data_IF_194997124175
#
_entry.id   IF_194997124175
#
_cell.length_a   1.000
_cell.length_b   1.000
_cell.length_c   1.000
_cell.angle_alpha   90.00
_cell.angle_beta   90.00
_cell.angle_gamma   90.00
#
_symmetry.space_group_name_H-M   'P 1'
#
loop_
_entity.id
_entity.type
_entity.pdbx_description
1 polymer ?
#
# COMPACT_ATOMS: atom_id res chain seq x y z
N UNK A 1 -58.08 22.16 44.08
CA UNK A 1 -56.83 21.14 43.47
C UNK A 1 -56.55 21.44 42.00
N UNK A 2 -55.75 21.28 41.15
CA UNK A 2 -55.48 21.48 40.21
C UNK A 2 -55.35 19.88 39.34
N UNK A 3 -56.54 19.52 38.42
CA UNK A 3 -56.18 18.44 37.83
C UNK A 3 -55.49 18.52 36.58
N UNK A 4 -54.91 18.04 35.78
CA UNK A 4 -54.18 17.90 34.69
C UNK A 4 -54.71 16.67 33.96
N UNK A 5 -55.38 16.40 32.65
CA UNK A 5 -55.69 15.29 32.10
C UNK A 5 -54.43 14.51 31.62
N UNK A 6 -54.02 13.36 31.62
CA UNK A 6 -53.43 12.76 31.20
C UNK A 6 -53.32 12.15 29.48
N UNK A 7 -52.62 12.49 28.60
CA UNK A 7 -52.55 12.38 27.69
C UNK A 7 -51.55 10.89 27.36
N UNK A 8 -52.45 10.26 26.46
CA UNK A 8 -51.07 8.94 26.49
C UNK A 8 -50.47 9.19 25.35
N UNK A 9 -48.52 9.09 25.55
CA UNK A 9 -47.43 9.77 24.68
C UNK A 9 -46.92 8.38 24.93
N UNK A 10 -45.90 8.09 23.67
CA UNK A 10 -45.31 6.96 23.42
C UNK A 10 -43.59 7.67 23.70
N UNK A 11 -43.57 7.20 24.55
CA UNK A 11 -42.24 7.27 25.26
C UNK A 11 -40.99 6.80 24.65
N UNK A 12 -39.56 6.98 24.09
CA UNK A 12 -39.07 6.55 23.57
C UNK A 12 -38.30 5.88 24.51
N UNK A 13 -38.13 4.76 24.55
CA UNK A 13 -37.18 3.69 25.42
C UNK A 13 -35.27 4.24 25.16
N UNK A 14 -34.93 4.96 26.31
CA UNK A 14 -33.23 4.58 26.13
C UNK A 14 -32.96 3.88 26.13
N UNK A 15 -31.91 3.24 25.85
CA UNK A 15 -30.85 2.28 26.01
C UNK A 15 -29.48 2.76 26.16
N UNK A 16 -28.60 2.60 27.21
CA UNK A 16 -27.04 2.85 26.90
C UNK A 16 -26.26 1.22 26.35
N UNK A 17 -25.63 1.53 25.45
CA UNK A 17 -24.89 0.26 24.78
C UNK A 17 -23.27 1.12 25.11
N UNK A 18 -22.23 -0.16 25.43
CA UNK A 18 -21.04 -0.14 25.39
C UNK A 18 -20.76 -0.20 23.97
N UNK A 19 -19.69 0.70 23.28
CA UNK A 19 -19.49 0.45 21.66
C UNK A 19 -17.85 0.48 21.55
N UNK A 20 -16.95 0.55 20.45
CA UNK A 20 -16.11 1.00 19.84
C UNK A 20 -15.73 1.56 19.09
N UNK A 21 -15.17 2.62 19.05
CA UNK A 21 -14.73 3.27 17.57
C UNK A 21 -14.14 3.08 16.93
N UNK A 22 -14.58 2.62 15.75
CA UNK A 22 -13.59 1.48 14.55
C UNK A 22 -13.29 2.46 13.01
N UNK A 23 -12.57 2.12 12.48
CA UNK A 23 -12.13 2.95 11.05
C UNK A 23 -13.49 2.42 10.19
N UNK A 24 -13.82 3.21 9.36
CA UNK A 24 -14.77 2.91 8.53
C UNK A 24 -13.39 2.06 7.00
N UNK A 25 -13.89 0.79 7.15
CA UNK A 25 -13.44 -0.05 6.38
C UNK A 25 -12.97 0.69 4.64
N UNK A 26 -13.77 1.48 4.16
CA UNK A 26 -13.76 2.35 3.22
C UNK A 26 -13.01 3.78 3.16
N UNK A 27 -12.99 3.99 4.42
CA UNK A 27 -12.16 5.61 4.40
C UNK A 27 -10.82 5.26 5.28
N UNK A 28 -10.22 4.11 5.69
CA UNK A 28 -8.96 3.80 5.39
C UNK A 28 -8.32 3.07 5.05
N UNK A 29 -6.73 2.84 5.63
CA UNK A 29 -5.90 2.41 4.18
C UNK A 29 -4.52 1.22 5.96
N UNK A 30 -4.17 0.28 5.23
CA UNK A 30 -3.08 -0.56 5.44
C UNK A 30 -1.90 -0.34 4.74
N UNK A 31 -1.06 0.36 4.63
CA UNK A 31 0.61 0.09 4.17
C UNK A 31 1.48 -0.81 4.36
N UNK A 32 1.57 -1.74 3.62
CA UNK A 32 2.32 -3.16 3.87
C UNK A 32 3.43 -3.27 2.69
N UNK A 33 4.58 -3.60 2.50
CA UNK A 33 5.25 -4.10 1.80
C UNK A 33 5.11 -5.21 1.07
N UNK A 34 5.59 -5.42 -0.15
CA UNK A 34 5.16 -6.75 -0.91
C UNK A 34 6.38 -8.09 -0.69
N UNK A 35 7.66 -6.83 -0.53
CA UNK A 35 8.63 -7.73 -0.42
C UNK A 35 9.32 -7.21 0.83
N UNK A 36 10.39 -8.72 1.43
CA UNK A 36 11.24 -8.27 2.65
C UNK A 36 12.06 -6.95 2.08
N UNK A 37 12.28 -6.36 3.29
CA UNK A 37 13.74 -5.21 2.52
C UNK A 37 13.83 -4.15 3.89
N UNK A 38 14.89 -3.61 3.34
CA UNK A 38 15.27 -2.50 4.64
C UNK A 38 14.37 -1.10 4.14
N UNK A 39 13.91 -0.47 5.21
CA UNK A 39 13.43 0.85 4.86
C UNK A 39 14.30 2.10 5.06
N UNK A 40 13.98 2.73 3.72
CA UNK A 40 14.63 4.15 3.43
C UNK A 40 13.61 5.34 3.56
N UNK A 41 13.59 6.82 4.32
CA UNK A 41 12.52 7.83 4.16
C UNK A 41 12.09 7.82 2.81
N UNK A 42 10.64 8.33 2.72
CA UNK A 42 10.47 8.97 1.69
C UNK A 42 10.75 10.32 1.40
N UNK A 43 10.11 11.38 0.43
CA UNK A 43 10.85 12.37 0.17
C UNK A 43 10.72 13.49 0.89
N UNK A 44 9.75 13.13 1.87
CA UNK A 44 9.16 13.84 3.17
C UNK A 44 9.65 13.38 4.28
N UNK A 45 10.53 12.27 4.50
CA UNK A 45 10.85 11.82 5.89
C UNK A 45 10.23 10.73 6.25
N UNK A 46 10.03 9.70 7.27
CA UNK A 46 8.84 8.99 7.47
C UNK A 46 8.03 9.71 8.49
N UNK A 47 6.61 9.26 8.30
CA UNK A 47 5.50 9.84 8.72
C UNK A 47 5.59 9.69 9.78
N UNK A 48 4.75 10.90 10.79
CA UNK A 48 4.88 10.68 12.26
C UNK A 48 3.25 10.14 12.51
N UNK A 49 2.97 9.93 13.78
CA UNK A 49 1.78 9.77 14.37
C UNK A 49 1.27 11.47 14.07
N UNK A 50 -0.26 11.13 13.23
CA UNK A 50 -1.14 12.30 13.76
C UNK A 50 -0.93 13.10 12.33
N UNK A 51 0.12 12.92 11.65
CA UNK A 51 0.90 13.63 9.93
C UNK A 51 -0.62 13.19 9.35
N UNK A 52 -1.02 14.50 8.91
CA UNK A 52 -1.91 14.18 7.44
C UNK A 52 -1.04 13.57 6.37
N UNK A 53 -1.58 12.84 5.58
CA UNK A 53 -0.82 12.71 4.38
C UNK A 53 -2.25 12.59 3.07
N UNK A 54 -1.55 12.23 1.73
CA UNK A 54 -2.75 12.36 0.49
C UNK A 54 -2.99 11.21 0.20
N UNK A 55 -3.79 10.52 -0.61
CA UNK A 55 -3.98 8.97 -1.49
C UNK A 55 -2.31 9.32 -2.55
N UNK A 56 -1.90 8.24 -2.78
CA UNK A 56 -0.88 8.57 -3.77
C UNK A 56 0.45 8.40 -3.20
N UNK A 57 0.61 9.40 -2.11
CA UNK A 57 2.07 10.06 -1.74
C UNK A 57 2.84 8.71 -0.80
N UNK A 58 4.36 9.16 -1.09
CA UNK A 58 5.40 8.16 -0.96
C UNK A 58 5.72 8.81 0.37
N UNK A 59 5.47 7.47 1.58
CA UNK A 59 5.76 7.60 3.02
C UNK A 59 7.46 6.86 3.38
N UNK A 60 7.38 5.95 2.89
CA UNK A 60 9.16 5.20 2.58
C UNK A 60 8.73 4.33 1.79
N UNK A 61 9.92 3.99 1.50
CA UNK A 61 10.49 3.24 0.37
C UNK A 61 11.21 1.80 0.93
N UNK A 62 11.03 0.50 0.14
CA UNK A 62 11.55 -0.48 0.63
C UNK A 62 12.68 -1.16 -0.42
N UNK A 63 13.46 -0.64 0.31
CA UNK A 63 14.82 -1.69 -0.72
C UNK A 63 15.06 -3.09 -0.51
N UNK A 64 14.65 -3.72 -1.18
CA UNK A 64 14.23 -5.73 -1.28
C UNK A 64 16.02 -6.09 -0.46
N UNK A 65 15.98 -6.79 0.36
CA UNK A 65 17.30 -7.43 0.83
C UNK A 65 17.28 -8.94 0.30
N UNK A 66 17.60 -8.94 -1.17
CA UNK A 66 17.70 -10.39 -1.58
C UNK A 66 18.93 -11.38 -1.00
N UNK A 67 18.93 -12.44 -0.25
CA UNK A 67 19.35 -13.33 -0.11
C UNK A 67 20.72 -13.22 -0.33
N UNK A 68 22.10 -13.19 0.10
CA UNK A 68 23.43 -12.94 -0.70
C UNK A 68 23.10 -14.06 -1.48
N UNK A 69 23.16 -15.31 -1.82
CA UNK A 69 23.43 -16.59 -2.29
C UNK A 69 22.40 -16.02 -3.89
N UNK A 70 21.27 -15.39 -3.36
CA UNK A 70 20.77 -15.26 -4.96
C UNK A 70 20.97 -13.61 -5.50
N UNK A 71 21.63 -12.85 -5.16
CA UNK A 71 21.88 -11.65 -5.54
C UNK A 71 23.44 -11.88 -6.20
N UNK A 72 24.10 -12.80 -5.61
CA UNK A 72 25.32 -13.42 -6.40
C UNK A 72 25.12 -14.17 -7.27
N UNK A 73 24.28 -15.12 -7.59
CA UNK A 73 23.79 -15.63 -8.65
C UNK A 73 23.21 -15.05 -10.11
N UNK A 74 22.10 -14.22 -9.20
CA UNK A 74 21.49 -13.00 -11.11
C UNK A 74 22.64 -11.95 -11.20
N UNK A 75 23.86 -11.71 -10.45
CA UNK A 75 25.03 -10.80 -10.47
C UNK A 75 26.23 -11.45 -11.50
N UNK A 76 26.26 -12.87 -11.37
CA UNK A 76 26.74 -13.65 -12.29
C UNK A 76 26.04 -13.92 -13.78
N UNK A 77 24.26 -14.43 -13.54
CA UNK A 77 24.00 -14.09 -14.65
C UNK A 77 23.86 -12.90 -15.54
N UNK A 78 23.69 -11.46 -14.82
CA UNK A 78 24.00 -10.43 -15.68
C UNK A 78 25.68 -10.24 -16.20
N UNK A 79 26.52 -10.56 -15.52
CA UNK A 79 27.94 -10.82 -15.95
C UNK A 79 27.85 -11.36 -17.47
N UNK A 80 27.48 -12.77 -17.83
CA UNK A 80 27.47 -13.82 -18.34
C UNK A 80 26.47 -13.22 -19.41
N UNK A 81 25.14 -12.60 -19.41
CA UNK A 81 24.64 -11.98 -20.43
C UNK A 81 24.87 -10.95 -21.28
N UNK A 82 26.24 -9.60 -20.24
CA UNK A 82 26.56 -8.59 -20.68
C UNK A 82 27.54 -9.15 -21.97
N UNK A 83 28.64 -10.37 -21.78
CA UNK A 83 29.75 -10.90 -22.13
C UNK A 83 29.14 -10.98 -23.56
N UNK A 84 27.84 -12.15 -23.19
CA UNK A 84 27.27 -12.66 -24.51
C UNK A 84 26.78 -11.54 -25.45
N UNK A 85 26.11 -10.47 -24.80
CA UNK A 85 25.86 -9.13 -25.73
C UNK A 85 26.92 -8.13 -26.27
N UNK A 86 27.91 -8.22 -25.45
CA UNK A 86 29.08 -7.49 -25.97
C UNK A 86 29.57 -8.37 -27.49
N UNK A 87 29.60 -9.66 -27.31
CA UNK A 87 30.09 -10.42 -28.45
C UNK A 87 29.22 -10.69 -29.55
N UNK A 88 28.04 -10.44 -29.35
CA UNK A 88 26.77 -10.00 -30.75
C UNK A 88 27.08 -8.49 -30.97
N UNK A 89 27.29 -7.51 -30.55
CA UNK A 89 27.51 -6.21 -30.87
C UNK A 89 28.54 -6.49 -32.00
N UNK A 90 29.47 -7.13 -31.25
CA UNK A 90 30.70 -6.85 -32.13
C UNK A 90 30.68 -7.93 -33.36
N UNK A 91 30.11 -8.91 -33.51
CA UNK A 91 29.52 -9.48 -34.46
C UNK A 91 28.39 -8.49 -35.91
N UNK A 92 27.58 -7.87 -34.99
CA UNK A 92 26.83 -6.94 -35.69
C UNK A 92 27.60 -5.81 -36.74
N UNK A 93 28.75 -5.34 -35.60
CA UNK A 93 29.35 -4.16 -36.37
C UNK A 93 30.28 -5.13 -37.12
N UNK A 94 30.72 -5.54 -37.60
CA UNK A 94 31.07 -6.70 -38.60
C UNK A 94 30.71 -6.94 -39.73
N UNK A 95 29.38 -7.48 -39.40
CA UNK A 95 28.24 -7.75 -40.61
C UNK A 95 28.26 -6.50 -41.38
N UNK A 96 27.98 -5.55 -40.36
CA UNK A 96 27.42 -4.05 -41.04
C UNK A 96 28.59 -3.14 -42.23
N UNK A 97 29.74 -3.90 -41.46
CA UNK A 97 30.87 -2.94 -42.80
C UNK A 97 30.98 -4.02 -43.39
N UNK A 98 30.33 -5.24 -43.95
CA UNK A 98 30.31 -5.95 -44.90
C UNK A 98 29.20 -6.28 -45.51
N UNK A 99 28.60 -5.04 -45.45
CA UNK A 99 26.82 -4.99 -45.69
C UNK A 99 26.31 -5.33 -47.28
N UNK A 100 28.01 -5.08 -47.97
CA UNK A 100 27.56 -5.20 -49.52
C UNK A 100 28.19 -6.27 -50.36
N UNK A 101 28.23 -7.20 -49.34
CA UNK A 101 28.97 -9.29 -49.55
C UNK A 101 27.90 -9.71 -48.66
N UNK A 102 27.28 -9.32 -47.67
CA UNK A 102 26.86 -10.44 -46.77
C UNK A 102 25.04 -10.10 -46.90
N UNK A 103 24.46 -11.44 -46.83
CA UNK A 103 22.98 -11.13 -46.67
C UNK A 103 22.55 -10.36 -45.63
N UNK A 104 21.44 -9.52 -46.13
CA UNK A 104 20.50 -8.83 -45.56
C UNK A 104 20.31 -9.38 -44.11
N UNK A 105 19.64 -10.53 -44.31
CA UNK A 105 18.71 -11.49 -43.47
C UNK A 105 20.20 -12.00 -42.22
N UNK A 106 21.20 -11.83 -43.03
CA UNK A 106 22.59 -12.46 -41.28
C UNK A 106 22.48 -11.10 -40.84
N UNK A 107 22.74 -9.48 -41.50
CA UNK A 107 22.40 -9.13 -40.67
C UNK A 107 21.37 -8.68 -39.43
N UNK A 108 20.17 -8.93 -40.06
CA UNK A 108 19.04 -8.51 -39.06
C UNK A 108 18.75 -9.93 -38.03
N UNK A 109 19.20 -11.09 -38.32
CA UNK A 109 19.39 -11.97 -37.10
C UNK A 109 20.51 -11.59 -36.54
N UNK A 110 21.56 -11.22 -36.67
CA UNK A 110 22.38 -10.62 -35.74
C UNK A 110 22.22 -9.72 -35.05
N UNK A 111 21.22 -8.38 -35.05
CA UNK A 111 20.99 -7.38 -34.37
C UNK A 111 19.74 -7.91 -33.52
N UNK A 112 18.72 -8.73 -34.04
CA UNK A 112 17.61 -9.62 -33.17
C UNK A 112 18.37 -10.45 -32.00
N UNK A 113 19.50 -11.08 -31.90
CA UNK A 113 20.03 -11.85 -31.52
C UNK A 113 20.57 -10.70 -30.10
N UNK A 114 21.38 -9.44 -30.76
CA UNK A 114 22.27 -8.35 -29.74
C UNK A 114 20.67 -7.55 -29.13
N UNK A 115 19.48 -7.63 -29.84
CA UNK A 115 18.21 -7.11 -29.20
C UNK A 115 17.78 -7.90 -28.13
N UNK A 116 17.52 -9.21 -28.23
CA UNK A 116 16.99 -9.90 -27.38
C UNK A 116 17.91 -10.04 -26.08
N UNK A 117 19.02 -9.89 -25.74
CA UNK A 117 20.07 -10.23 -25.33
C UNK A 117 19.98 -8.67 -24.61
N UNK A 118 19.85 -7.50 -24.96
CA UNK A 118 19.48 -6.51 -24.21
C UNK A 118 18.20 -6.47 -23.75
N UNK A 119 17.27 -7.01 -24.03
CA UNK A 119 15.53 -7.22 -23.13
C UNK A 119 16.08 -8.15 -22.06
N UNK A 120 16.79 -9.12 -21.92
CA UNK A 120 17.40 -9.76 -20.73
C UNK A 120 17.77 -9.23 -19.91
N UNK A 121 18.81 -8.53 -20.33
CA UNK A 121 20.07 -7.58 -19.17
C UNK A 121 18.72 -6.44 -18.48
N UNK A 122 18.07 -6.18 -19.36
CA UNK A 122 17.28 -5.25 -18.19
C UNK A 122 16.27 -5.78 -17.59
N UNK A 123 15.76 -7.38 -18.17
CA UNK A 123 14.92 -7.88 -17.06
C UNK A 123 15.21 -7.87 -15.69
N UNK A 124 16.51 -8.48 -15.87
CA UNK A 124 16.99 -9.13 -14.39
C UNK A 124 17.77 -8.09 -13.98
N UNK A 125 17.89 -6.90 -14.42
CA UNK A 125 18.74 -5.90 -14.03
C UNK A 125 17.72 -4.10 -13.45
N UNK A 126 16.35 -4.39 -13.95
CA UNK A 126 15.35 -3.58 -12.96
C UNK A 126 15.20 -4.93 -11.67
N UNK A 127 14.88 -5.76 -11.91
CA UNK A 127 14.67 -6.20 -10.35
C UNK A 127 15.58 -6.39 -9.21
N UNK A 128 16.77 -6.24 -9.38
CA UNK A 128 17.97 -5.33 -8.47
C UNK A 128 18.39 -4.25 -8.30
N UNK A 129 17.31 -3.89 -8.89
CA UNK A 129 17.57 -1.56 -8.59
C UNK A 129 16.49 -0.89 -8.19
N UNK A 130 14.74 -1.94 -7.92
CA UNK A 130 13.64 -1.33 -7.84
C UNK A 130 13.34 -1.40 -6.49
N UNK A 131 13.64 0.18 -5.80
CA UNK A 131 12.86 0.36 -4.62
C UNK A 131 11.58 -0.09 -4.74
N UNK A 132 10.92 -0.47 -4.23
CA UNK A 132 9.59 -0.68 -3.40
C UNK A 132 8.77 0.75 -3.32
N UNK A 133 8.39 1.45 -3.81
CA UNK A 133 7.51 2.68 -2.87
C UNK A 133 5.94 2.18 -2.09
N UNK A 134 6.27 2.53 -0.97
CA UNK A 134 5.15 2.46 -0.07
C UNK A 134 4.31 3.72 0.02
N UNK A 135 3.07 3.42 -0.75
CA UNK A 135 2.32 5.02 -0.81
C UNK A 135 0.78 4.91 0.00
N UNK A 136 0.18 6.12 0.36
CA UNK A 136 -0.81 6.13 0.94
C UNK A 136 -1.97 5.73 0.06
N UNK A 137 -2.77 4.47 0.52
CA UNK A 137 -3.93 3.83 -0.70
C UNK A 137 -5.13 5.00 -0.39
N UNK A 138 -5.14 5.40 0.65
CA UNK A 138 -6.21 6.90 1.15
C UNK A 138 -5.38 8.39 1.54
N UNK A 139 -6.36 9.11 1.36
CA UNK A 139 -6.17 10.38 2.28
C UNK A 139 -7.00 9.91 3.55
N UNK A 140 -5.78 10.82 4.66
CA UNK A 140 -6.33 10.96 6.19
C UNK A 140 -5.05 11.20 7.14
N UNK A 141 -5.31 10.83 7.82
CA UNK A 141 -4.04 10.96 9.10
C UNK A 141 -3.73 9.62 9.45
N UNK A 142 -2.16 9.73 9.71
CA UNK A 142 -1.16 8.46 10.21
C UNK A 142 -1.86 7.71 11.60
N UNK A 143 -1.89 7.11 11.83
CA UNK A 143 -3.05 6.37 12.67
C UNK A 143 -1.93 5.48 13.78
N UNK A 144 -1.35 4.68 12.84
CA UNK A 144 -0.17 3.67 13.63
C UNK A 144 1.08 4.32 12.73
N UNK A 145 2.32 4.38 13.14
CA UNK A 145 3.86 3.80 12.04
C UNK A 145 4.69 3.18 12.98
N UNK A 146 4.74 2.06 12.45
CA UNK A 146 5.71 0.83 13.24
C UNK A 146 6.83 0.61 12.77
N UNK A 147 7.43 1.88 11.93
CA UNK A 147 9.02 1.85 11.21
C UNK A 147 9.43 2.91 11.97
N UNK A 148 11.15 2.20 11.60
CA UNK A 148 12.17 3.31 11.90
C UNK A 148 12.86 3.14 10.71
N UNK A 149 13.57 4.57 10.45
CA UNK A 149 14.73 4.04 9.28
C UNK A 149 15.89 3.29 9.31
N UNK A 150 16.11 2.68 8.26
CA UNK A 150 17.48 1.40 8.23
C UNK A 150 16.81 0.05 8.60
N UNK A 151 15.28 0.03 9.85
CA UNK A 151 14.53 -1.17 9.72
C UNK A 151 14.64 -2.33 8.99
N UNK A 152 14.99 -3.42 8.73
CA UNK A 152 14.25 -4.15 7.30
C UNK A 152 13.30 -5.23 8.46
N UNK A 153 12.34 -5.06 6.99
CA UNK A 153 11.29 -5.55 7.48
C UNK A 153 10.64 -6.67 6.85
N UNK A 154 9.62 -7.43 6.76
CA UNK A 154 8.94 -8.71 6.33
C UNK A 154 8.24 -8.21 5.30
N UNK A 155 8.00 -9.21 4.48
CA UNK A 155 6.47 -8.62 3.68
C UNK A 155 5.39 -8.93 4.20
N UNK A 156 4.10 -8.18 3.79
CA UNK A 156 3.14 -8.06 4.68
C UNK A 156 3.08 -7.40 6.11
N UNK A 157 4.37 -7.16 6.25
CA UNK A 157 4.46 -6.65 7.58
C UNK A 157 3.59 -5.13 7.96
N UNK A 158 2.52 -5.06 8.90
CA UNK A 158 1.87 -3.41 8.57
C UNK A 158 3.00 -2.91 9.55
N UNK A 159 3.03 -1.85 8.58
CA UNK A 159 4.35 -0.80 8.78
C UNK A 159 3.50 0.92 9.00
N UNK A 160 2.56 1.05 8.22
CA UNK A 160 1.54 2.43 8.59
C UNK A 160 -0.20 2.33 8.52
N UNK A 161 -0.75 2.92 9.51
CA UNK A 161 -2.13 2.68 9.28
C UNK A 161 -2.61 4.07 9.40
N UNK A 162 -3.99 4.50 7.72
CA UNK A 162 -4.13 5.44 7.75
C UNK A 162 -5.56 5.48 8.10
N UNK A 163 -6.22 6.40 8.63
CA UNK A 163 -7.24 7.09 9.28
C UNK A 163 -8.30 8.21 8.68
N UNK A 164 -9.45 7.82 7.99
CA UNK A 164 -10.41 9.49 7.83
C UNK A 164 -10.54 9.86 9.23
N UNK A 165 -10.27 10.75 9.80
CA UNK A 165 -11.14 10.93 11.09
C UNK A 165 -12.47 11.28 11.09
N UNK A 166 -12.53 12.18 10.12
CA UNK A 166 -13.97 12.49 9.39
C UNK A 166 -14.89 11.21 9.47
N UNK A 167 -14.37 10.13 9.26
CA UNK A 167 -15.10 9.06 8.70
C UNK A 167 -15.05 7.60 9.58
N UNK A 168 -15.19 7.79 11.06
CA UNK A 168 -15.47 7.00 11.77
C UNK A 168 -16.53 6.08 12.30
N UNK A 169 -16.90 4.54 12.27
CA UNK A 169 -18.16 3.71 12.57
C UNK A 169 -17.47 3.37 14.19
N UNK A 170 -18.79 3.27 15.13
CA UNK A 170 -19.16 2.64 16.19
C UNK A 170 -20.17 1.48 16.16
N UNK A 171 -19.37 -0.01 16.55
CA UNK A 171 -19.42 -0.61 16.32
C UNK A 171 -20.39 -1.08 17.95
N UNK A 172 -21.93 -1.03 18.75
CA UNK A 172 -21.92 -1.52 19.62
C UNK A 172 -22.69 -2.69 19.59
N UNK A 173 -22.25 -3.72 20.48
CA UNK A 173 -22.76 -4.70 20.99
C UNK A 173 -24.66 -5.08 21.64
N UNK A 174 -25.72 -5.31 20.82
CA UNK A 174 -26.91 -5.38 21.65
C UNK A 174 -27.30 -6.78 21.77
N UNK A 175 -27.86 -6.99 22.68
CA UNK A 175 -27.55 -8.67 23.47
C UNK A 175 -29.61 -8.61 22.91
N UNK A 176 -30.33 -8.06 22.72
CA UNK A 176 -31.66 -8.10 22.59
C UNK A 176 -31.39 -7.56 20.99
N UNK A 177 -32.36 -8.58 20.19
CA UNK A 177 -32.10 -8.37 18.85
C UNK A 177 -33.36 -7.32 18.17
N UNK A 178 -34.42 -7.13 19.36
CA UNK A 178 -35.86 -6.54 18.98
C UNK A 178 -35.13 -4.77 19.23
N UNK A 179 -33.91 -4.33 19.64
CA UNK A 179 -33.02 -3.27 19.73
C UNK A 179 -32.74 -2.63 18.41
N UNK A 180 -31.77 -3.58 17.70
CA UNK A 180 -31.74 -3.47 16.52
C UNK A 180 -32.54 -2.96 15.61
N UNK A 181 -33.79 -3.66 15.17
CA UNK A 181 -34.93 -3.50 14.82
C UNK A 181 -35.96 -2.07 14.90
N UNK A 182 -35.11 -1.46 16.41
CA UNK A 182 -36.64 -0.31 16.31
C UNK A 182 -35.81 0.62 16.79
N UNK A 183 -34.44 0.98 16.13
CA UNK A 183 -33.63 2.29 16.29
C UNK A 183 -34.02 2.87 15.68
N UNK A 184 -34.50 4.60 16.67
CA UNK A 184 -35.18 5.61 16.39
C UNK A 184 -34.29 6.45 16.01
N UNK A 185 -33.55 6.60 17.11
CA UNK A 185 -32.02 7.68 16.78
C UNK A 185 -30.82 6.97 17.53
N UNK A 186 -29.42 7.32 17.10
CA UNK A 186 -28.31 7.03 18.22
C UNK A 186 -27.79 7.91 18.32
N UNK A 187 -27.06 8.23 19.38
CA UNK A 187 -26.20 9.41 20.11
C UNK A 187 -24.87 9.11 20.73
N UNK A 188 -23.52 9.12 20.51
CA UNK A 188 -22.64 8.68 21.10
C UNK A 188 -21.99 9.77 22.62
N UNK A 189 -22.03 9.81 23.55
CA UNK A 189 -21.35 10.52 24.44
C UNK A 189 -20.20 10.49 24.42
N UNK A 190 -19.31 11.89 24.77
CA UNK A 190 -17.98 11.84 24.61
C UNK A 190 -18.09 13.28 25.72
N UNK A 191 -17.57 12.75 27.02
CA UNK A 191 -17.50 13.50 28.17
C UNK A 191 -18.95 14.26 28.27
N UNK A 192 -19.10 15.66 28.10
CA UNK A 192 -20.40 16.47 27.90
C UNK A 192 -21.04 16.29 26.74
N UNK A 193 -20.83 16.11 25.80
CA UNK A 193 -21.38 15.96 24.09
C UNK A 193 -21.55 14.78 23.88
N UNK A 194 -22.65 15.45 23.36
CA UNK A 194 -23.28 14.38 22.77
C UNK A 194 -23.16 14.24 20.76
N UNK A 195 -22.96 13.56 20.58
CA UNK A 195 -22.83 13.16 19.04
C UNK A 195 -24.01 12.45 18.24
N UNK A 196 -24.56 13.15 17.33
CA UNK A 196 -25.68 12.38 16.58
C UNK A 196 -25.08 11.59 15.78
N UNK A 197 -25.59 9.95 15.83
CA UNK A 197 -24.86 8.94 14.55
C UNK A 197 -26.03 8.49 14.14
N UNK A 198 -25.27 8.07 12.56
CA UNK A 198 -26.50 7.26 11.95
C UNK A 198 -26.33 5.95 11.48
N UNK A 199 -27.62 5.05 11.96
CA UNK A 199 -27.38 3.72 11.98
C UNK A 199 -27.25 3.26 11.08
N UNK A 200 -26.70 2.15 10.56
CA UNK A 200 -26.34 1.56 9.26
C UNK A 200 -27.05 -0.27 9.20
N UNK A 201 -26.94 -0.56 10.13
CA UNK A 201 -27.57 -2.09 10.30
C UNK A 201 -27.23 -2.62 12.06
#
# INVERSE_FOLDING_TARGET
VRTMATVDAELPRAVELTGKVLMDPNAGGKVQPLNAGRIEPGPRGLPNLGQAVRKGEVLAYVVPSAAPIERSNQSSQLVELRAAKSLADKRVARLKELADTVPRKDIESAESESASLAERIAAIGGGLATREALVAPVSGVIASAHVVAGQVVDARELLFEIVDPSRLRIEALAFDPALAANVGSATLAIGNQRVPLEFIG
#
